data_IF_227983636391
#
_entry.id   IF_227983636391
#
_cell.length_a   1.000
_cell.length_b   1.000
_cell.length_c   1.000
_cell.angle_alpha   90.00
_cell.angle_beta   90.00
_cell.angle_gamma   90.00
#
_symmetry.space_group_name_H-M   'P 1'
#
loop_
_entity.id
_entity.type
_entity.pdbx_description
1 polymer ?
#
# COMPACT_ATOMS: atom_id res chain seq x y z
N UNK A 1 4.31 -5.92 -0.56
CA UNK A 1 3.23 -5.66 0.34
C UNK A 1 2.27 -6.47 0.60
N UNK A 2 2.53 -7.74 -0.31
CA UNK A 2 1.46 -9.55 0.83
C UNK A 2 1.69 -9.57 1.78
N UNK A 3 3.33 -9.59 2.58
CA UNK A 3 3.47 -9.83 3.67
C UNK A 3 3.43 -8.69 4.44
N UNK A 4 3.51 -7.44 3.95
CA UNK A 4 3.41 -6.64 5.15
C UNK A 4 2.16 -6.30 5.72
N UNK A 5 1.41 -6.38 4.46
CA UNK A 5 -0.40 -6.20 4.99
C UNK A 5 -1.05 -7.52 4.39
N UNK A 6 -0.78 -8.00 5.60
CA UNK A 6 -1.49 -10.16 5.31
C UNK A 6 -3.14 -9.70 5.69
N UNK A 7 -3.75 -9.84 4.07
CA UNK A 7 -5.47 -9.60 4.36
C UNK A 7 -6.14 -9.01 4.33
N UNK A 8 -5.17 -7.38 3.89
CA UNK A 8 -5.82 -6.11 4.12
C UNK A 8 -5.87 -5.78 2.69
N UNK A 9 -4.76 -6.53 1.79
CA UNK A 9 -4.85 -6.38 0.29
C UNK A 9 -6.41 -6.29 -0.03
N UNK A 10 -6.80 -5.04 -0.82
CA UNK A 10 -8.54 -5.51 -1.62
C UNK A 10 -8.26 -5.85 -3.17
N UNK A 11 -7.07 -5.34 -3.79
CA UNK A 11 -6.67 -5.36 -4.95
C UNK A 11 -5.19 -5.39 -5.03
N UNK A 12 -4.61 -5.68 -6.46
CA UNK A 12 -3.09 -5.65 -6.84
C UNK A 12 -2.60 -4.44 -6.21
N UNK A 13 -1.78 -3.95 -5.78
CA UNK A 13 -0.89 -2.67 -5.78
C UNK A 13 -0.47 -2.03 -7.29
N UNK A 14 -1.08 -0.94 -7.08
CA UNK A 14 -0.31 -0.34 -8.80
C UNK A 14 0.68 0.82 -8.11
N UNK A 15 1.95 0.44 -8.92
CA UNK A 15 3.18 0.59 -8.98
C UNK A 15 3.29 2.04 -9.99
N UNK A 16 3.67 2.97 -9.76
CA UNK A 16 3.67 4.54 -10.48
C UNK A 16 5.13 5.00 -10.30
N UNK A 17 5.79 4.77 -11.26
CA UNK A 17 7.62 5.72 -11.26
C UNK A 17 7.37 6.98 -11.92
N UNK A 18 7.37 8.41 -11.18
CA UNK A 18 7.69 9.57 -11.41
C UNK A 18 8.93 9.99 -11.68
N UNK A 19 9.94 9.69 -12.49
CA UNK A 19 11.20 9.88 -12.27
C UNK A 19 12.03 9.06 -11.33
N UNK A 20 12.60 9.77 -10.13
CA UNK A 20 13.48 9.36 -9.15
C UNK A 20 12.44 8.70 -8.04
N UNK A 21 11.41 9.25 -7.88
CA UNK A 21 10.00 8.85 -7.00
C UNK A 21 9.33 7.76 -7.08
N UNK A 22 9.30 6.55 -6.70
CA UNK A 22 8.49 5.49 -6.82
C UNK A 22 7.35 5.74 -5.76
N UNK A 23 6.09 5.96 -6.56
CA UNK A 23 4.66 5.93 -5.55
C UNK A 23 4.12 4.40 -5.79
N UNK A 24 3.91 4.02 -4.63
CA UNK A 24 3.05 3.03 -4.70
C UNK A 24 1.85 3.21 -3.95
N UNK A 25 1.05 3.10 -4.89
CA UNK A 25 -0.82 2.88 -4.31
C UNK A 25 -1.41 1.61 -3.93
N UNK A 26 -1.81 1.50 -2.68
CA UNK A 26 -2.48 -0.03 -2.65
C UNK A 26 -3.78 0.37 -1.73
N UNK A 27 -4.76 -0.57 -2.26
CA UNK A 27 -5.97 -0.56 -1.91
C UNK A 27 -6.23 -1.47 -0.58
N UNK A 28 -7.01 -0.80 0.50
CA UNK A 28 -6.88 -1.75 1.58
C UNK A 28 -8.38 -1.54 2.40
N UNK A 29 -8.84 -2.98 3.13
CA UNK A 29 -9.78 -3.38 3.72
C UNK A 29 -9.97 -2.44 5.04
N UNK A 30 -10.88 -1.91 5.36
CA UNK A 30 -10.82 -1.16 6.94
C UNK A 30 -10.69 -2.73 8.02
N UNK A 31 -9.64 -3.13 8.29
CA UNK A 31 -9.81 -4.19 9.46
C UNK A 31 -8.60 -3.51 10.17
N UNK A 32 -7.38 -2.60 10.20
CA UNK A 32 -6.51 -2.30 11.27
C UNK A 32 -6.74 -1.08 11.78
N UNK A 33 -6.50 -0.92 12.97
CA UNK A 33 -6.78 0.99 13.58
C UNK A 33 -5.72 1.73 12.89
N UNK A 34 -5.91 2.93 12.99
CA UNK A 34 -5.29 3.71 11.89
C UNK A 34 -3.84 4.28 12.55
N UNK A 35 -3.83 3.72 13.62
CA UNK A 35 -2.10 3.94 13.80
C UNK A 35 -0.98 3.12 13.89
N UNK A 36 -1.66 1.43 13.45
CA UNK A 36 -0.99 0.48 13.70
C UNK A 36 -0.72 0.64 11.61
N UNK A 37 -1.58 1.22 11.28
CA UNK A 37 -1.31 1.55 9.79
C UNK A 37 -0.25 2.69 9.38
N UNK A 38 -0.33 4.04 10.28
CA UNK A 38 0.35 4.96 10.05
C UNK A 38 1.89 4.31 10.46
N UNK A 39 2.08 3.21 11.28
CA UNK A 39 3.05 2.92 11.37
C UNK A 39 3.96 2.08 10.28
N UNK A 40 2.96 1.23 9.95
CA UNK A 40 3.26 0.59 8.80
C UNK A 40 3.91 1.14 7.33
N UNK A 41 2.96 2.33 7.12
CA UNK A 41 3.34 2.81 5.79
C UNK A 41 4.76 3.70 6.17
N UNK A 42 4.92 4.13 7.18
CA UNK A 42 6.50 4.62 7.76
C UNK A 42 7.48 3.53 7.60
N UNK A 43 7.20 2.73 7.92
CA UNK A 43 8.49 1.76 8.10
C UNK A 43 8.79 0.99 6.79
N UNK A 44 7.92 1.20 5.92
CA UNK A 44 7.78 0.28 4.65
C UNK A 44 8.56 1.93 3.12
N UNK A 45 8.12 2.73 3.09
CA UNK A 45 8.48 4.33 2.91
C UNK A 45 10.10 4.11 3.36
N UNK A 46 10.33 4.06 4.49
CA UNK A 46 11.93 3.98 5.06
C UNK A 46 12.25 3.02 4.72
N UNK A 47 12.14 1.72 4.77
CA UNK A 47 12.68 0.64 4.53
C UNK A 47 13.08 0.55 2.60
N UNK A 48 11.50 0.77 2.07
CA UNK A 48 11.92 0.75 0.69
C UNK A 48 13.11 1.66 0.23
N UNK A 49 13.00 3.18 0.77
CA UNK A 49 13.96 3.96 0.38
C UNK A 49 15.10 3.72 0.63
N UNK A 50 15.48 3.54 1.64
CA UNK A 50 16.54 2.91 1.87
C UNK A 50 17.40 1.58 1.16
N UNK A 51 16.44 0.77 0.81
CA UNK A 51 16.92 -0.44 -0.29
C UNK A 51 16.84 -0.05 -1.58
N UNK A 52 15.64 0.74 -2.09
CA UNK A 52 15.90 0.70 -3.55
C UNK A 52 17.02 2.38 -4.27
N UNK A 53 17.46 2.86 -2.70
CA UNK A 53 17.97 4.26 -2.80
C UNK A 53 17.41 5.30 -3.72
N UNK A 54 16.00 5.64 -3.71
CA UNK A 54 15.17 6.07 -3.93
C UNK A 54 14.12 6.81 -3.16
N UNK A 55 13.46 8.06 -3.77
CA UNK A 55 12.34 8.71 -2.56
C UNK A 55 10.91 7.39 -2.96
N UNK A 56 10.44 6.81 -1.90
CA UNK A 56 9.45 6.31 -1.87
C UNK A 56 8.62 6.53 -1.13
N UNK A 57 7.13 6.86 -1.70
CA UNK A 57 5.65 7.40 -1.32
C UNK A 57 4.26 6.03 -1.63
N UNK A 58 3.90 5.73 -0.36
CA UNK A 58 2.83 5.08 -0.02
C UNK A 58 1.40 6.02 -0.04
N UNK A 59 0.86 5.84 -1.13
CA UNK A 59 -0.42 6.42 -1.41
C UNK A 59 -1.91 4.85 -0.79
N UNK A 60 -2.25 4.76 0.66
CA UNK A 60 -3.31 3.74 1.02
C UNK A 60 -4.81 4.58 -0.07
N UNK A 61 -5.74 3.92 -0.38
CA UNK A 61 -6.60 3.76 -0.39
C UNK A 61 -7.94 3.01 0.69
N UNK A 62 -8.53 3.15 1.42
CA UNK A 62 -9.37 2.61 2.12
C UNK A 62 -10.93 2.22 2.00
N UNK A 63 -11.21 0.79 1.70
CA UNK A 63 -12.26 0.23 1.42
C UNK A 63 -12.79 -0.27 2.14
N UNK A 64 -14.55 -0.43 2.75
CA UNK A 64 -15.63 -0.93 3.67
C UNK A 64 -15.53 -2.58 3.02
N UNK A 65 -15.09 -2.58 2.04
CA UNK A 65 -15.48 -4.46 1.14
C UNK A 65 -14.81 -4.50 -0.45
N UNK A 66 -14.41 -5.15 -0.30
CA UNK A 66 -13.69 -5.71 -1.50
C UNK A 66 -14.60 -5.75 -2.92
N UNK A 67 -14.43 -4.71 -3.92
CA UNK A 67 -15.12 -4.28 -5.10
C UNK A 67 -15.16 -5.34 -5.94
N UNK A 68 -16.45 -5.81 -6.04
CA UNK A 68 -16.98 -6.90 -6.98
C UNK A 68 -17.11 -6.12 -8.38
N UNK A 69 -16.39 -6.59 -9.29
CA UNK A 69 -16.50 -5.86 -10.60
C UNK A 69 -17.62 -6.91 -11.62
N UNK A 70 -17.30 -8.33 -11.40
CA UNK A 70 -18.34 -9.14 -11.75
C UNK A 70 -18.72 -10.63 -10.94
N UNK A 71 -19.90 -11.06 -11.51
CA UNK A 71 -20.20 -12.48 -11.09
C UNK A 71 -20.12 -13.43 -12.09
N UNK A 72 -19.13 -14.07 -12.25
CA UNK A 72 -19.05 -15.42 -13.29
C UNK A 72 -19.86 -16.55 -12.97
#
# INVERSE_FOLDING_TARGET
>A
LGGTFPGLLADEPVLKRRGNLLVICAVLLRGLAPARLHFLVGYSETLLGHFYKCPVRLELQTLPARVVYKYL
#
